data_IF_542060180424
#
_entry.id   IF_542060180424
#
_cell.length_a   1.000
_cell.length_b   1.000
_cell.length_c   1.000
_cell.angle_alpha   90.00
_cell.angle_beta   90.00
_cell.angle_gamma   90.00
#
_symmetry.space_group_name_H-M   'P 1'
#
loop_
_entity.id
_entity.type
_entity.pdbx_description
1 polymer ?
#
# COMPACT_ATOMS: atom_id res chain seq x y z
N UNK A 1 -49.08 2.77 -2.42
CA UNK A 1 -48.79 2.48 -1.22
C UNK A 1 -47.27 1.75 -1.57
N UNK A 2 -46.67 0.84 -3.04
CA UNK A 2 -45.63 0.13 -3.29
C UNK A 2 -44.48 1.33 -3.99
N UNK A 3 -45.11 2.04 -4.44
CA UNK A 3 -43.70 3.71 -4.37
C UNK A 3 -43.03 3.86 -3.09
N UNK A 4 -43.67 3.94 -1.94
CA UNK A 4 -43.35 4.66 -0.71
C UNK A 4 -42.92 2.95 0.09
N UNK A 5 -42.88 1.55 -0.05
CA UNK A 5 -42.61 0.69 0.55
C UNK A 5 -41.03 0.63 -0.10
N UNK A 6 -41.14 0.49 -1.62
CA UNK A 6 -39.84 0.85 -2.38
C UNK A 6 -38.51 1.61 -2.09
N UNK A 7 -39.30 3.33 -1.93
CA UNK A 7 -38.46 3.86 -1.20
C UNK A 7 -37.99 3.98 0.17
N UNK A 8 -38.82 3.14 0.84
CA UNK A 8 -38.40 2.67 2.76
C UNK A 8 -36.71 1.36 2.53
N UNK A 9 -37.53 0.26 1.69
CA UNK A 9 -36.26 -0.32 1.58
C UNK A 9 -35.40 0.14 1.23
N UNK A 10 -35.44 0.65 0.13
CA UNK A 10 -34.29 1.07 -0.75
C UNK A 10 -32.99 2.31 0.61
N UNK A 11 -33.92 3.02 1.17
CA UNK A 11 -33.16 3.90 2.28
C UNK A 11 -32.87 3.04 3.58
N UNK A 12 -33.72 2.14 4.02
CA UNK A 12 -32.94 0.97 4.97
C UNK A 12 -31.56 0.05 4.41
N UNK A 13 -31.60 0.01 3.30
CA UNK A 13 -30.71 -0.92 2.74
C UNK A 13 -29.38 -0.13 2.54
N UNK A 14 -29.20 1.54 2.08
CA UNK A 14 -28.47 2.25 2.08
C UNK A 14 -28.06 2.22 3.50
N UNK A 15 -28.39 2.06 4.40
CA UNK A 15 -27.78 3.31 6.14
C UNK A 15 -27.28 1.64 6.52
N UNK A 16 -27.46 0.20 5.88
CA UNK A 16 -26.50 -0.91 6.48
C UNK A 16 -25.65 -0.77 5.43
N UNK A 17 -25.53 -0.85 4.18
CA UNK A 17 -24.63 -1.00 3.25
C UNK A 17 -23.23 0.11 4.08
N UNK A 18 -24.03 0.97 4.27
CA UNK A 18 -22.87 2.71 4.60
C UNK A 18 -22.54 2.00 6.19
N UNK A 19 -23.23 1.55 6.98
CA UNK A 19 -23.12 0.86 8.28
C UNK A 19 -21.47 0.14 8.27
N UNK A 20 -22.18 -1.12 7.47
CA UNK A 20 -21.06 -1.98 7.11
C UNK A 20 -19.80 -1.78 6.46
N UNK A 21 -19.89 -1.10 5.74
CA UNK A 21 -19.07 -0.51 5.01
C UNK A 21 -17.62 1.01 5.72
N UNK A 22 -18.65 1.29 7.05
CA UNK A 22 -17.57 2.54 7.71
C UNK A 22 -17.15 1.22 9.12
N UNK A 23 -18.05 0.14 9.46
CA UNK A 23 -17.32 -0.60 10.72
C UNK A 23 -15.85 -1.61 9.59
N UNK A 24 -15.79 -1.56 8.57
CA UNK A 24 -14.67 -2.18 7.96
C UNK A 24 -13.84 -1.35 7.40
N UNK A 25 -14.38 -0.36 7.09
CA UNK A 25 -12.90 0.79 6.91
C UNK A 25 -12.33 1.88 7.30
N UNK A 26 -12.84 1.78 8.79
CA UNK A 26 -12.24 2.40 9.63
C UNK A 26 -10.85 2.14 10.18
N UNK A 27 -10.81 0.90 10.20
CA UNK A 27 -9.58 -0.16 10.92
C UNK A 27 -8.71 -0.07 9.89
N UNK A 28 -9.18 -0.34 8.55
CA UNK A 28 -8.48 -0.07 7.54
C UNK A 28 -7.52 1.01 6.75
N UNK A 29 -8.32 2.14 7.08
CA UNK A 29 -7.74 4.03 7.20
C UNK A 29 -6.77 3.50 8.48
N UNK A 30 -6.80 3.47 9.70
CA UNK A 30 -6.35 3.87 11.05
C UNK A 30 -4.82 2.99 10.58
N UNK A 31 -5.10 1.97 10.18
CA UNK A 31 -3.75 0.74 9.86
C UNK A 31 -3.04 1.66 8.55
N UNK A 32 -3.52 1.70 7.70
CA UNK A 32 -2.66 2.37 6.25
C UNK A 32 -2.32 3.60 6.62
N UNK A 33 -3.10 4.42 7.60
CA UNK A 33 -2.00 5.67 8.44
C UNK A 33 -1.11 5.79 9.20
N UNK A 34 -1.52 4.57 10.04
CA UNK A 34 -0.30 4.42 11.05
C UNK A 34 0.99 3.73 10.35
N UNK A 35 0.49 3.06 9.41
CA UNK A 35 1.85 2.41 8.35
C UNK A 35 2.86 3.83 7.67
N UNK A 36 1.60 4.45 7.23
CA UNK A 36 2.58 5.94 6.63
C UNK A 36 2.92 6.46 7.59
N UNK A 37 2.68 6.56 8.66
CA UNK A 37 3.17 7.93 9.93
C UNK A 37 4.36 7.19 10.84
N UNK A 38 4.15 6.08 10.91
CA UNK A 38 5.65 5.05 11.02
C UNK A 38 6.85 5.21 10.21
N UNK A 39 6.44 5.21 8.97
CA UNK A 39 7.48 5.26 8.48
C UNK A 39 8.30 6.97 8.24
N UNK A 40 7.34 7.93 8.37
CA UNK A 40 7.87 9.23 8.86
C UNK A 40 9.14 9.28 10.08
N UNK A 41 7.81 8.84 11.23
CA UNK A 41 8.85 8.49 12.41
C UNK A 41 10.10 8.21 12.45
N UNK A 42 10.26 6.82 11.40
CA UNK A 42 11.59 6.05 11.43
C UNK A 42 12.52 7.07 10.78
N UNK A 43 12.49 7.71 9.84
CA UNK A 43 12.92 8.73 8.75
C UNK A 43 13.34 9.30 9.78
N UNK A 44 12.77 10.48 10.40
CA UNK A 44 12.85 11.18 11.30
C UNK A 44 14.04 10.89 12.48
N UNK A 45 14.04 9.61 13.25
CA UNK A 45 14.48 8.86 13.90
C UNK A 45 16.48 8.52 13.57
N UNK A 46 16.32 8.33 12.38
CA UNK A 46 17.54 7.77 11.34
C UNK A 46 18.15 8.68 11.39
N UNK A 47 17.08 10.35 10.59
CA UNK A 47 18.46 11.61 10.43
C UNK A 47 18.36 12.15 11.71
N UNK A 48 18.79 11.56 13.36
CA UNK A 48 19.56 11.87 14.37
C UNK A 48 20.69 11.23 14.46
N UNK A 49 21.05 10.81 13.61
CA UNK A 49 22.44 9.98 13.39
C UNK A 49 23.07 10.58 12.13
N UNK A 50 22.75 11.79 11.68
CA UNK A 50 23.64 12.37 10.26
C UNK A 50 22.87 11.87 9.25
N UNK A 51 23.29 12.57 7.83
CA UNK A 51 22.88 12.34 6.99
C UNK A 51 23.36 11.51 6.38
N UNK A 52 24.50 10.90 6.40
CA UNK A 52 24.91 9.87 5.94
C UNK A 52 24.08 8.61 6.16
N UNK A 53 23.53 8.02 7.23
CA UNK A 53 22.34 7.34 7.57
C UNK A 53 21.50 7.25 7.19
N UNK A 54 21.13 8.40 6.90
CA UNK A 54 19.14 9.00 5.91
C UNK A 54 19.66 8.54 4.69
N UNK A 55 21.25 8.52 4.10
CA UNK A 55 21.69 8.00 2.76
C UNK A 55 21.69 6.61 2.18
N UNK A 56 21.95 5.99 3.64
CA UNK A 56 22.21 4.51 4.06
C UNK A 56 20.94 3.78 4.15
N UNK A 57 20.13 4.04 4.72
CA UNK A 57 18.85 4.11 4.79
C UNK A 57 17.98 4.04 3.01
N UNK A 58 18.08 5.05 2.52
CA UNK A 58 17.40 5.20 1.84
C UNK A 58 17.98 4.60 0.09
N UNK A 59 19.36 4.42 0.13
CA UNK A 59 19.65 3.27 -0.64
C UNK A 59 18.99 1.90 -0.62
N UNK A 60 19.14 1.43 0.09
CA UNK A 60 18.01 0.06 0.32
C UNK A 60 16.99 0.00 -0.03
N UNK A 61 15.98 1.17 -0.06
CA UNK A 61 14.69 1.56 0.03
C UNK A 61 14.48 0.80 -0.94
N UNK A 62 14.49 1.32 -2.46
CA UNK A 62 13.91 1.03 -4.25
C UNK A 62 14.72 -1.03 -4.00
N UNK A 63 15.54 -1.52 -3.89
CA UNK A 63 15.88 -2.91 -3.81
C UNK A 63 15.35 -3.65 -2.90
N UNK A 64 14.90 -3.42 -1.81
CA UNK A 64 13.93 -3.98 -0.89
C UNK A 64 12.51 -3.36 -1.22
N UNK A 65 11.91 -2.80 -1.70
CA UNK A 65 10.15 -2.68 -2.65
C UNK A 65 10.08 -3.38 -3.61
N UNK A 66 11.42 -3.42 -4.38
CA UNK A 66 11.29 -4.53 -5.71
C UNK A 66 11.23 -5.67 -5.17
N UNK A 67 11.79 -6.40 -4.03
CA UNK A 67 12.01 -7.50 -3.86
C UNK A 67 10.24 -8.07 -3.26
N UNK A 68 10.02 -7.06 -2.59
CA UNK A 68 8.54 -7.12 -1.88
C UNK A 68 7.73 -7.00 -2.80
N UNK A 69 7.57 -7.10 -4.38
CA UNK A 69 6.70 -6.62 -5.34
C UNK A 69 5.87 -8.28 -5.63
N UNK A 70 6.70 -9.08 -5.48
CA UNK A 70 5.90 -10.47 -5.50
C UNK A 70 4.98 -10.37 -4.55
N UNK A 71 5.19 -10.26 -2.98
CA UNK A 71 4.08 -10.15 -2.01
C UNK A 71 3.19 -9.16 -1.87
N UNK A 72 3.44 -8.51 -2.43
CA UNK A 72 2.76 -7.16 -2.59
C UNK A 72 1.26 -7.82 -3.87
N UNK A 73 1.91 -8.46 -4.78
CA UNK A 73 1.02 -8.80 -5.62
C UNK A 73 0.68 -10.39 -5.12
N UNK A 74 1.03 -10.69 -4.55
CA UNK A 74 0.01 -12.17 -3.81
C UNK A 74 -1.25 -11.54 -2.81
N UNK A 75 -0.71 -10.56 -2.21
CA UNK A 75 -1.56 -9.75 -1.22
C UNK A 75 -2.59 -9.51 -1.66
N UNK A 76 -2.81 -8.84 -2.86
CA UNK A 76 -4.47 -8.42 -3.51
C UNK A 76 -4.91 -9.90 -3.78
N UNK A 77 -3.98 -10.70 -4.68
CA UNK A 77 -4.74 -12.25 -5.37
C UNK A 77 -5.46 -12.38 -4.16
N UNK A 78 -4.84 -12.65 -3.12
CA UNK A 78 -5.31 -13.72 -1.50
C UNK A 78 -6.53 -12.93 -0.86
N UNK A 79 -6.75 -11.74 -0.85
CA UNK A 79 -7.23 -10.80 -0.20
C UNK A 79 -8.75 -10.90 -1.46
N UNK A 80 -8.76 -10.72 -2.43
CA UNK A 80 -9.16 -10.82 -3.73
C UNK A 80 -10.32 -12.39 -3.77
N UNK A 81 -9.34 -13.55 -3.58
CA UNK A 81 -10.31 -14.96 -3.92
C UNK A 81 -10.45 -15.02 -2.54
N UNK A 82 -9.83 -14.84 -0.76
CA UNK A 82 -10.62 -15.33 0.23
C UNK A 82 -11.95 -14.54 0.29
N UNK A 83 -12.11 -13.19 0.06
CA UNK A 83 -13.56 -12.38 -0.17
C UNK A 83 -14.30 -13.29 -0.86
N UNK A 84 -14.04 -13.47 -2.48
CA UNK A 84 -14.74 -14.13 -3.31
C UNK A 84 -15.33 -15.69 -2.87
N UNK A 85 -14.59 -16.26 -1.94
CA UNK A 85 -14.77 -17.75 -1.32
C UNK A 85 -15.87 -17.29 0.11
N UNK A 86 -15.44 -16.44 0.47
CA UNK A 86 -16.13 -15.95 1.54
C UNK A 86 -17.90 -15.53 1.20
N UNK A 87 -17.95 -14.98 0.22
CA UNK A 87 -19.36 -14.87 -0.32
C UNK A 87 -19.98 -16.13 -0.80
N UNK A 88 -19.45 -16.38 -1.61
CA UNK A 88 -20.11 -18.25 -1.69
C UNK A 88 -19.97 -19.09 -0.70
N UNK A 89 -19.95 -18.44 0.36
CA UNK A 89 -19.68 -19.15 1.82
C UNK A 89 -18.79 -20.95 1.58
N UNK A 90 -18.03 -20.96 0.94
CA UNK A 90 -17.05 -21.95 0.79
C UNK A 90 -15.61 -21.90 1.37
N UNK A 91 -15.82 -22.37 2.75
CA UNK A 91 -14.86 -22.02 3.67
C UNK A 91 -13.49 -22.80 3.42
N UNK A 92 -13.87 -24.22 3.11
CA UNK A 92 -12.68 -25.53 2.57
C UNK A 92 -11.81 -24.60 1.47
N UNK A 93 -12.29 -23.53 0.86
CA UNK A 93 -11.62 -23.02 -0.30
C UNK A 93 -11.24 -21.96 -0.11
N UNK A 94 -11.40 -21.61 0.95
CA UNK A 94 -10.87 -20.28 1.40
C UNK A 94 -9.63 -20.57 1.88
N UNK A 95 -9.57 -21.56 2.96
CA UNK A 95 -8.84 -22.03 3.92
C UNK A 95 -7.71 -22.77 3.10
N UNK A 96 -8.07 -23.57 2.04
CA UNK A 96 -7.09 -24.16 0.47
C UNK A 96 -6.23 -23.17 0.30
N UNK A 97 -6.77 -22.11 -0.29
CA UNK A 97 -6.16 -20.36 -0.57
C UNK A 97 -5.29 -19.91 -0.08
N UNK A 98 -5.62 -19.88 1.65
CA UNK A 98 -4.68 -19.46 2.70
C UNK A 98 -3.37 -20.29 2.64
N UNK A 99 -3.89 -21.78 3.07
CA UNK A 99 -2.70 -22.31 3.10
C UNK A 99 -1.75 -22.76 1.50
N UNK A 100 -2.24 -22.41 0.54
CA UNK A 100 -1.02 -22.54 -0.30
C UNK A 100 -0.78 -21.15 -0.71
N UNK A 101 -1.44 -19.93 -0.46
CA UNK A 101 -0.75 -19.09 -0.16
C UNK A 101 0.61 -19.03 0.93
N UNK A 102 0.45 -19.27 1.87
CA UNK A 102 1.50 -19.29 2.85
C UNK A 102 2.67 -20.11 2.60
N UNK A 103 1.96 -21.44 2.35
CA UNK A 103 3.18 -22.73 1.64
C UNK A 103 4.17 -21.51 0.29
N UNK A 104 3.76 -21.10 -0.70
CA UNK A 104 4.14 -20.39 -1.35
C UNK A 104 4.88 -19.10 -0.85
N UNK A 105 4.37 -18.36 -0.18
CA UNK A 105 4.96 -17.04 0.33
C UNK A 105 6.52 -18.04 1.48
N UNK A 106 6.02 -18.62 1.95
CA UNK A 106 7.09 -18.93 2.97
C UNK A 106 8.47 -19.54 1.83
N UNK A 107 8.42 -20.42 0.95
CA UNK A 107 9.43 -20.94 -0.14
C UNK A 107 10.07 -19.78 -1.10
N UNK A 108 9.21 -18.72 -1.46
CA UNK A 108 9.58 -17.23 -2.31
C UNK A 108 10.77 -16.57 -1.13
N UNK A 109 9.86 -16.53 -0.05
CA UNK A 109 10.64 -15.55 0.85
C UNK A 109 11.84 -15.77 1.59
N UNK A 110 12.27 -17.32 1.53
CA UNK A 110 13.52 -18.16 2.13
C UNK A 110 14.48 -17.76 0.85
N UNK A 111 13.88 -18.08 -0.28
CA UNK A 111 14.78 -18.23 -1.90
C UNK A 111 15.21 -16.82 -1.86
N UNK A 112 14.42 -15.49 -1.78
CA UNK A 112 14.10 -14.23 -1.71
C UNK A 112 15.63 -13.70 -0.77
N UNK A 113 15.05 -13.78 0.37
CA UNK A 113 15.56 -13.79 1.75
C UNK A 113 17.71 -13.93 1.84
N UNK A 114 17.64 -15.16 1.61
CA UNK A 114 19.18 -15.82 1.01
C UNK A 114 19.66 -15.21 -0.24
N UNK A 115 19.05 -14.85 -0.94
CA UNK A 115 19.55 -14.08 -2.44
C UNK A 115 19.69 -12.54 -2.22
N UNK A 116 19.06 -11.84 -1.49
CA UNK A 116 19.35 -10.93 -1.11
C UNK A 116 20.24 -10.78 -0.20
N UNK A 117 20.43 -11.39 0.88
CA UNK A 117 21.60 -11.30 1.94
C UNK A 117 22.64 -11.56 1.25
N UNK A 118 22.63 -12.75 0.38
CA UNK A 118 24.13 -13.07 0.07
C UNK A 118 24.39 -12.07 -1.10
N UNK A 119 23.93 -11.60 -1.97
CA UNK A 119 24.11 -10.55 -3.11
C UNK A 119 23.94 -9.38 -2.46
N UNK A 120 23.83 -8.64 -1.04
CA UNK A 120 23.87 -7.66 -0.01
C UNK A 120 24.46 -6.69 -1.19
N UNK A 121 26.15 -7.24 -1.05
CA UNK A 121 26.99 -5.86 -1.31
C UNK A 121 26.75 -5.20 -2.92
N UNK A 122 26.44 -6.11 -3.68
CA UNK A 122 26.37 -6.02 -5.17
C UNK A 122 25.47 -5.53 -5.66
N UNK A 123 24.36 -5.42 -4.64
CA UNK A 123 23.12 -4.65 -5.14
C UNK A 123 23.29 -3.25 -4.26
N UNK A 124 23.90 -3.20 -3.30
CA UNK A 124 23.88 -1.80 -2.40
C UNK A 124 24.88 -1.32 -3.50
N UNK A 125 26.12 -1.80 -3.60
CA UNK A 125 26.94 -1.17 -5.14
C UNK A 125 26.03 -0.57 -6.36
N UNK A 126 25.47 -1.03 -6.76
CA UNK A 126 24.55 -1.04 -8.11
C UNK A 126 23.81 0.02 -7.60
N UNK A 127 23.19 0.68 -6.45
CA UNK A 127 22.44 1.19 -6.23
C UNK A 127 23.06 2.68 -6.49
N UNK A 128 24.49 2.65 -6.08
CA UNK A 128 25.50 3.80 -6.00
C UNK A 128 25.71 4.34 -4.81
N UNK A 129 25.77 3.03 -4.58
CA UNK A 129 27.04 3.41 -2.39
C UNK A 129 27.92 4.12 -2.45
N UNK A 130 28.69 4.87 -1.50
CA UNK A 130 29.58 5.56 -2.04
C UNK A 130 30.34 4.65 -0.71
N UNK A 131 32.06 5.21 -0.57
CA UNK A 131 32.70 4.33 0.58
C UNK A 131 32.20 4.47 2.10
N UNK A 132 31.89 5.59 2.21
CA UNK A 132 31.22 5.91 3.60
C UNK A 132 29.63 5.54 4.07
N UNK A 133 28.88 5.57 2.89
CA UNK A 133 27.49 4.91 3.17
C UNK A 133 27.30 3.66 2.96
N UNK A 134 28.43 2.64 1.93
CA UNK A 134 28.02 1.12 1.67
C UNK A 134 27.99 0.22 2.91
N UNK A 135 28.81 0.43 3.63
CA UNK A 135 29.11 -0.65 5.10
C UNK A 135 27.51 -1.04 5.50
N UNK A 136 26.79 0.23 6.06
CA UNK A 136 25.86 0.51 6.87
C UNK A 136 24.90 0.02 6.25
N UNK A 137 24.37 1.16 5.00
CA UNK A 137 23.89 0.16 3.99
C UNK A 137 23.38 -1.19 3.46
N UNK A 138 24.61 -1.77 3.52
CA UNK A 138 24.86 -3.82 3.26
C UNK A 138 24.68 -4.28 4.77
N UNK A 139 25.02 -3.56 5.78
CA UNK A 139 24.69 -4.61 6.97
C UNK A 139 22.74 -4.14 7.59
N UNK A 140 22.28 -2.85 7.15
CA UNK A 140 21.18 -2.68 7.32
C UNK A 140 20.33 -3.37 6.25
N UNK A 141 20.50 -3.61 4.59
CA UNK A 141 19.71 -4.30 4.13
C UNK A 141 19.68 -5.52 4.15
N UNK A 142 20.73 -6.49 4.75
CA UNK A 142 21.23 -7.61 5.14
C UNK A 142 20.26 -7.84 6.98
N UNK A 143 20.32 -7.44 7.42
CA UNK A 143 19.00 -7.68 8.35
C UNK A 143 17.84 -7.45 8.20
N UNK A 144 17.05 -6.55 7.43
CA UNK A 144 16.00 -6.10 6.81
C UNK A 144 15.55 -7.16 5.96
N UNK A 145 16.36 -7.89 5.23
CA UNK A 145 16.04 -8.83 4.02
C UNK A 145 16.39 -10.02 4.55
N UNK A 146 16.82 -10.39 5.73
CA UNK A 146 17.67 -11.07 6.54
C UNK A 146 15.50 -11.79 7.58
N UNK A 147 15.47 -10.58 7.98
CA UNK A 147 14.04 -10.76 8.45
C UNK A 147 12.39 -10.67 7.50
N UNK A 148 12.98 -10.63 6.49
CA UNK A 148 11.55 -10.69 5.20
C UNK A 148 10.53 -11.84 5.33
N UNK A 149 10.85 -12.73 6.15
CA UNK A 149 10.33 -13.82 5.91
C UNK A 149 9.17 -13.74 7.01
N UNK A 150 9.14 -13.10 7.96
CA UNK A 150 8.56 -12.65 9.12
C UNK A 150 7.49 -11.52 8.47
N UNK A 151 7.69 -10.86 7.67
CA UNK A 151 6.96 -9.51 7.17
C UNK A 151 6.16 -10.39 6.00
N UNK A 152 6.72 -11.11 5.01
CA UNK A 152 5.48 -11.51 3.94
C UNK A 152 4.79 -12.53 4.36
N UNK A 153 4.97 -13.39 5.90
CA UNK A 153 3.97 -14.17 5.82
C UNK A 153 2.79 -13.34 6.87
N UNK A 154 3.50 -12.18 7.63
CA UNK A 154 1.82 -11.52 8.13
C UNK A 154 1.69 -10.88 6.66
N UNK A 155 2.02 -10.14 5.73
CA UNK A 155 1.26 -9.80 5.02
C UNK A 155 0.67 -10.54 4.41
N UNK A 156 0.51 -12.06 3.91
CA UNK A 156 -0.64 -12.95 3.29
C UNK A 156 -1.25 -13.13 3.97
N UNK A 157 -1.17 -13.52 5.50
CA UNK A 157 -2.44 -13.57 6.54
C UNK A 157 -3.47 -12.51 7.09
N UNK A 158 -2.72 -11.45 6.67
CA UNK A 158 -3.28 -9.75 6.89
C UNK A 158 -4.24 -9.75 5.54
N UNK A 159 -3.24 -9.83 4.67
CA UNK A 159 -4.14 -10.35 3.40
C UNK A 159 -5.79 -11.25 3.11
N UNK A 160 -5.61 -12.30 3.64
CA UNK A 160 -6.60 -13.57 3.71
C UNK A 160 -8.05 -12.90 4.86
N UNK A 161 -7.02 -12.56 6.04
CA UNK A 161 -8.12 -11.75 7.09
C UNK A 161 -8.99 -10.20 6.63
N UNK A 162 -7.88 -9.59 5.84
CA UNK A 162 -8.88 -8.90 5.34
C UNK A 162 -9.74 -8.92 3.95
N UNK A 163 -9.59 -10.15 3.21
CA UNK A 163 -10.31 -10.93 2.40
C UNK A 163 -11.59 -11.16 3.11
N UNK A 164 -11.55 -11.85 4.21
CA UNK A 164 -12.30 -12.27 5.07
C UNK A 164 -13.54 -11.70 6.12
N UNK A 165 -12.91 -10.30 6.22
CA UNK A 165 -13.82 -9.02 6.53
C UNK A 165 -13.06 -8.64 7.86
N UNK A 166 -11.72 -9.09 8.28
CA UNK A 166 -11.56 -9.10 9.72
C UNK A 166 -10.30 -8.26 9.75
N UNK A 167 -10.69 -6.50 9.70
CA UNK A 167 -10.24 -5.37 9.21
C UNK A 167 -9.38 -4.98 10.13
N UNK A 168 -10.43 -5.49 11.81
CA UNK A 168 -9.52 -5.12 13.17
C UNK A 168 -8.52 -5.92 13.69
N UNK A 169 -8.76 -7.32 13.01
CA UNK A 169 -7.44 -8.00 12.95
C UNK A 169 -6.14 -7.25 12.52
N UNK A 170 -6.05 -6.94 11.61
CA UNK A 170 -4.59 -6.48 9.98
C UNK A 170 -4.38 -4.85 10.66
N UNK A 171 -5.81 -4.14 11.23
CA UNK A 171 -5.07 -3.06 11.83
C UNK A 171 -4.41 -3.35 13.46
N UNK A 172 -5.01 -4.11 13.98
CA UNK A 172 -4.18 -4.50 15.22
C UNK A 172 -2.60 -4.62 15.27
N UNK A 173 -2.29 -5.90 14.14
CA UNK A 173 -1.16 -6.29 14.72
C UNK A 173 -0.28 -5.22 13.63
N UNK A 174 -0.54 -4.77 12.35
CA UNK A 174 0.13 -3.27 12.34
C UNK A 174 0.01 -1.67 13.17
N UNK A 175 -0.32 -1.98 13.84
CA UNK A 175 -0.28 -0.32 14.65
C UNK A 175 0.57 -1.08 16.03
N UNK A 176 0.48 -2.56 16.48
CA UNK A 176 1.24 -3.22 17.29
C UNK A 176 2.26 -3.22 16.95
N UNK A 177 3.15 -3.85 15.44
CA UNK A 177 3.91 -3.49 14.97
C UNK A 177 4.83 -1.92 14.59
N UNK A 178 3.87 -1.20 14.56
CA UNK A 178 4.71 -0.17 14.41
C UNK A 178 5.31 0.90 16.03
N UNK A 179 4.32 0.75 16.57
CA UNK A 179 4.24 0.64 17.97
C UNK A 179 6.07 0.37 18.77
N UNK A 180 5.76 -1.11 18.58
CA UNK A 180 6.99 -1.54 18.97
C UNK A 180 8.46 -1.11 17.84
N UNK A 181 8.23 -0.98 16.76
CA UNK A 181 9.23 -0.48 15.92
C UNK A 181 9.37 0.91 16.53
N UNK A 182 9.29 1.55 16.98
CA UNK A 182 9.18 3.32 17.01
C UNK A 182 9.71 3.34 18.68
N UNK A 183 9.50 2.50 19.37
CA UNK A 183 9.58 1.90 20.83
C UNK A 183 11.83 1.37 20.87
N UNK A 184 11.11 0.54 20.12
CA UNK A 184 12.76 -0.11 20.19
C UNK A 184 13.39 0.63 19.17
N UNK A 185 13.76 1.92 18.18
CA UNK A 185 14.21 2.26 17.38
C UNK A 185 14.35 3.87 18.56
N UNK A 186 13.74 4.01 19.68
CA UNK A 186 14.02 5.15 20.38
C UNK A 186 15.16 4.99 21.35
N UNK A 187 14.97 3.16 21.80
CA UNK A 187 15.90 2.76 22.85
C UNK A 187 17.15 2.30 22.06
N UNK A 188 17.62 1.73 20.67
CA UNK A 188 18.44 1.03 20.11
C UNK A 188 19.17 2.09 19.41
N UNK A 189 18.72 2.95 19.03
CA UNK A 189 19.43 3.99 17.52
C UNK A 189 20.82 4.71 18.80
N UNK A 190 19.97 5.25 19.23
CA UNK A 190 20.61 5.92 20.17
C UNK A 190 21.27 5.80 21.69
N UNK A 191 20.68 4.40 22.19
CA UNK A 191 21.38 3.61 23.46
C UNK A 191 20.75 4.53 24.68
N UNK A 192 19.49 4.40 24.58
CA UNK A 192 18.63 5.11 25.91
C UNK A 192 18.40 4.56 26.54
N UNK A 193 18.56 4.63 28.31
CA UNK A 193 17.62 3.70 29.29
C UNK A 193 18.63 2.30 29.58
N UNK A 194 20.06 2.55 29.07
CA UNK A 194 21.14 1.50 29.41
C UNK A 194 21.21 0.35 28.09
N UNK A 195 20.33 0.80 26.81
CA UNK A 195 20.67 0.17 25.89
C UNK A 195 21.48 0.39 25.15
N UNK A 196 22.46 -0.96 23.95
CA UNK A 196 23.33 -0.32 23.67
C UNK A 196 23.09 0.43 22.44
N UNK A 197 23.70 1.55 22.07
CA UNK A 197 23.59 2.57 21.00
C UNK A 197 24.10 1.82 19.66
N UNK A 198 22.91 1.19 19.15
CA UNK A 198 23.81 0.49 17.94
C UNK A 198 23.45 1.13 16.67
N UNK A 199 23.25 2.77 16.67
CA UNK A 199 22.99 3.39 14.96
C UNK A 199 21.63 3.09 13.83
N UNK A 200 22.54 2.64 12.83
CA UNK A 200 21.92 2.28 11.65
C UNK A 200 20.88 0.59 12.25
N UNK A 201 21.73 0.03 12.62
CA UNK A 201 21.93 -1.45 13.05
C UNK A 201 20.60 -1.90 14.14
N UNK A 202 20.65 -0.61 15.01
CA UNK A 202 19.47 -0.55 16.12
C UNK A 202 17.77 -0.48 14.96
N UNK A 203 18.11 0.41 14.21
CA UNK A 203 16.77 0.61 13.54
C UNK A 203 16.50 -0.58 12.66
N UNK A 204 17.60 -1.09 11.98
CA UNK A 204 16.84 -2.39 11.29
C UNK A 204 16.39 -3.42 12.76
N UNK A 205 17.20 -3.86 13.63
CA UNK A 205 16.56 -4.64 14.46
C UNK A 205 15.22 -4.44 14.83
N UNK A 206 14.88 -2.91 15.22
CA UNK A 206 14.03 -2.70 15.50
C UNK A 206 12.96 -2.60 14.43
N UNK A 207 13.20 -2.72 13.46
CA UNK A 207 11.74 -2.88 12.47
C UNK A 207 11.77 -4.45 12.26
N UNK A 208 12.72 -4.92 12.09
CA UNK A 208 12.28 -6.38 12.23
C UNK A 208 12.11 -7.39 13.60
N UNK A 209 12.19 -7.05 14.59
CA UNK A 209 11.10 -6.98 16.11
C UNK A 209 9.89 -6.66 16.36
N UNK A 210 9.47 -5.77 15.40
CA UNK A 210 8.07 -5.04 15.29
C UNK A 210 7.56 -6.55 14.21
N UNK A 211 8.22 -6.51 13.17
CA UNK A 211 7.43 -7.48 12.15
C UNK A 211 7.53 -8.58 12.80
N UNK A 212 8.18 -9.32 13.57
CA UNK A 212 7.92 -10.37 14.08
C UNK A 212 6.87 -10.70 15.45
N UNK A 213 6.76 -10.20 15.76
CA UNK A 213 5.67 -9.68 16.85
C UNK A 213 4.33 -9.76 16.11
N UNK A 214 3.97 -8.81 15.26
CA UNK A 214 3.09 -8.52 14.26
C UNK A 214 3.10 -10.03 13.25
N UNK A 215 4.06 -10.78 12.80
CA UNK A 215 3.59 -12.22 12.47
C UNK A 215 3.09 -13.35 13.34
N UNK A 216 3.62 -13.31 14.74
CA UNK A 216 3.23 -14.27 15.88
C UNK A 216 1.56 -13.77 15.85
N UNK A 217 1.36 -12.55 16.23
CA UNK A 217 0.00 -12.24 16.31
C UNK A 217 -0.89 -12.53 14.91
N UNK A 218 -0.53 -12.25 13.44
CA UNK A 218 -1.19 -13.00 12.80
C UNK A 218 -1.29 -14.17 12.44
N UNK A 219 -0.18 -14.94 12.94
CA UNK A 219 -0.41 -16.50 12.68
C UNK A 219 -1.77 -17.06 14.54
N UNK A 220 -1.55 -15.84 15.18
CA UNK A 220 -2.27 -16.66 16.38
C UNK A 220 -3.57 -16.00 15.95
N UNK A 221 -4.18 -15.42 14.90
CA UNK A 221 -5.31 -14.63 14.53
C UNK A 221 -5.56 -16.05 13.94
N UNK A 222 -5.11 -16.87 13.05
CA UNK A 222 -5.33 -18.09 12.37
C UNK A 222 -5.90 -19.29 13.50
N UNK A 223 -5.27 -19.51 14.49
CA UNK A 223 -5.42 -20.63 15.37
C UNK A 223 -7.14 -20.58 15.88
N UNK A 224 -8.03 -19.36 15.82
CA UNK A 224 -9.19 -19.61 16.97
C UNK A 224 -9.75 -20.68 15.22
N UNK A 225 -10.57 -21.54 16.53
CA UNK A 225 -11.56 -22.36 15.93
C UNK A 225 -12.79 -21.90 15.17
N UNK A 226 -13.54 -21.07 15.80
CA UNK A 226 -14.76 -19.96 14.95
C UNK A 226 -14.38 -19.15 14.39
N UNK A 227 -13.10 -18.92 13.87
CA UNK A 227 -12.92 -18.18 12.52
C UNK A 227 -12.99 -18.43 11.32
N UNK A 228 -13.42 -17.57 10.42
CA UNK A 228 -13.40 -18.64 9.00
C UNK A 228 -12.41 -18.88 8.06
N UNK A 229 -11.48 -18.05 8.63
CA UNK A 229 -9.70 -18.85 8.40
C UNK A 229 -9.48 -19.32 9.52
N UNK A 230 -8.93 -21.06 9.69
CA UNK A 230 -8.65 -21.18 11.32
C UNK A 230 -7.57 -22.28 10.80
N UNK A 231 -6.57 -22.28 11.23
CA UNK A 231 -5.63 -23.56 11.41
C UNK A 231 -6.78 -25.09 11.69
N UNK A 232 -6.79 -25.35 12.90
CA UNK A 232 -7.22 -25.78 13.25
C UNK A 232 -8.36 -26.67 12.28
N UNK A 233 -9.28 -25.94 11.62
CA UNK A 233 -10.44 -26.57 10.91
C UNK A 233 -9.48 -27.18 9.58
N UNK A 234 -8.50 -26.47 8.97
CA UNK A 234 -7.53 -27.01 8.06
C UNK A 234 -7.48 -28.19 8.29
N UNK A 235 -6.66 -28.60 9.74
CA UNK A 235 -6.66 -29.87 10.31
C UNK A 235 -7.57 -30.92 10.49
N UNK A 236 -8.51 -30.59 10.84
CA UNK A 236 -9.68 -31.65 11.03
C UNK A 236 -10.10 -31.88 9.39
N UNK A 237 -10.44 -30.80 8.71
CA UNK A 237 -10.89 -31.55 7.43
C UNK A 237 -9.33 -31.66 6.28
N UNK A 238 -8.56 -32.08 6.95
CA UNK A 238 -7.28 -32.71 6.17
C UNK A 238 -7.18 -31.38 4.59
N UNK A 239 -7.50 -30.94 4.69
CA UNK A 239 -7.13 -29.68 3.51
C UNK A 239 -5.82 -29.35 3.59
N UNK A 240 -5.18 -29.59 2.17
CA UNK A 240 -3.89 -29.62 1.59
C UNK A 240 -3.86 -28.79 0.46
N UNK A 241 -2.12 -28.12 0.44
CA UNK A 241 -2.24 -27.07 -0.72
C UNK A 241 -2.02 -27.91 -1.94
N UNK A 242 -2.81 -26.96 -3.07
CA UNK A 242 -2.80 -27.96 -4.15
C UNK A 242 -2.64 -26.97 -5.68
N UNK A 243 -2.58 -27.89 -6.74
CA UNK A 243 -2.13 -26.46 -7.37
C UNK A 243 -2.96 -25.70 -8.38
N UNK A 244 -4.09 -26.28 -8.33
CA UNK A 244 -5.47 -25.48 -8.82
C UNK A 244 -5.46 -24.11 -7.89
N UNK A 245 -5.41 -24.45 -6.52
CA UNK A 245 -5.39 -22.88 -5.81
C UNK A 245 -4.29 -21.69 -6.17
N UNK A 246 -3.36 -22.60 -6.45
CA UNK A 246 -1.56 -21.75 -6.33
C UNK A 246 -2.00 -21.08 -7.84
N UNK A 247 -2.33 -21.85 -8.78
CA UNK A 247 -2.73 -21.35 -10.67
C UNK A 247 -3.62 -20.43 -10.57
N UNK A 248 -4.75 -20.07 -9.39
CA UNK A 248 -5.58 -19.24 -9.53
C UNK A 248 -5.18 -17.84 -8.91
N UNK A 249 -4.23 -18.15 -7.56
CA UNK A 249 -3.34 -17.06 -6.84
C UNK A 249 -2.24 -16.54 -7.97
N UNK A 250 -1.55 -17.33 -8.87
CA UNK A 250 -1.00 -16.26 -9.96
C UNK A 250 -1.74 -16.38 -10.84
N UNK A 251 -2.24 -16.78 -11.22
CA UNK A 251 -3.67 -15.94 -12.36
C UNK A 251 -3.94 -14.66 -11.71
N UNK A 252 -4.43 -14.31 -10.59
CA UNK A 252 -4.28 -12.78 -9.93
C UNK A 252 -3.43 -12.28 -10.15
N UNK A 253 -2.05 -12.52 -9.77
CA UNK A 253 -1.10 -11.78 -8.91
C UNK A 253 -0.05 -11.71 -9.84
N UNK A 254 0.10 -12.07 -11.54
CA UNK A 254 1.07 -11.85 -12.19
C UNK A 254 0.87 -10.18 -12.87
N UNK A 255 -0.56 -10.25 -13.19
CA UNK A 255 -0.72 -8.80 -13.64
C UNK A 255 -0.51 -7.76 -12.72
N UNK A 256 -0.98 -8.04 -11.17
CA UNK A 256 -0.20 -6.59 -10.45
C UNK A 256 1.47 -7.07 -9.61
N UNK A 257 1.94 -8.02 -10.04
CA UNK A 257 4.00 -7.88 -9.49
C UNK A 257 4.14 -7.34 -10.90
N UNK A 258 3.92 -7.42 -12.54
CA UNK A 258 4.20 -6.19 -13.36
C UNK A 258 4.11 -4.82 -13.04
N UNK A 259 2.86 -5.15 -12.84
CA UNK A 259 2.17 -3.49 -12.17
C UNK A 259 3.21 -2.93 -11.58
N UNK A 260 3.25 -3.02 -10.47
CA UNK A 260 4.74 -2.98 -9.28
C UNK A 260 5.52 -2.93 -10.15
N UNK A 261 6.11 -3.48 -10.59
CA UNK A 261 7.63 -3.21 -11.53
C UNK A 261 7.76 -2.13 -12.07
N UNK A 262 6.49 -2.21 -13.37
CA UNK A 262 6.67 -0.89 -14.47
C UNK A 262 6.06 0.40 -13.85
N UNK A 263 5.64 0.63 -12.13
CA UNK A 263 5.17 1.54 -11.58
C UNK A 263 6.51 2.41 -11.04
N UNK A 264 7.64 1.60 -10.53
CA UNK A 264 8.42 2.09 -10.28
C UNK A 264 9.67 2.97 -11.27
N UNK A 265 9.76 2.31 -12.51
CA UNK A 265 10.51 2.98 -13.44
C UNK A 265 9.76 4.31 -13.80
N UNK A 266 8.65 4.45 -13.24
CA UNK A 266 7.52 5.86 -13.97
C UNK A 266 7.75 6.70 -12.60
N UNK A 267 8.21 6.02 -11.51
CA UNK A 267 8.09 6.69 -10.49
C UNK A 267 9.57 7.71 -10.49
N UNK A 268 10.69 6.21 -10.87
CA UNK A 268 12.02 7.00 -10.68
C UNK A 268 12.72 7.92 -11.79
N UNK A 269 12.11 7.88 -13.43
CA UNK A 269 12.06 9.18 -13.87
C UNK A 269 11.51 10.18 -13.47
N UNK A 270 9.99 10.26 -12.69
CA UNK A 270 9.95 11.64 -12.38
C UNK A 270 10.65 11.95 -11.13
N UNK A 271 11.50 11.22 -10.55
CA UNK A 271 12.53 11.45 -9.47
C UNK A 271 13.55 12.75 -10.22
N UNK A 272 14.49 11.74 -11.42
CA UNK A 272 15.38 11.91 -12.00
C UNK A 272 14.97 13.50 -12.81
N UNK A 273 13.90 13.83 -13.34
CA UNK A 273 13.51 14.99 -13.64
C UNK A 273 13.17 16.26 -12.78
N UNK A 274 13.22 16.03 -11.29
CA UNK A 274 12.94 17.03 -10.48
C UNK A 274 14.49 17.19 -9.82
N UNK A 275 15.50 15.95 -10.05
CA UNK A 275 16.22 16.14 -9.99
C UNK A 275 17.20 17.37 -10.67
N UNK A 276 17.04 16.94 -11.95
CA UNK A 276 17.50 17.93 -12.62
C UNK A 276 17.03 19.53 -12.54
N UNK A 277 16.00 19.82 -11.97
CA UNK A 277 15.42 21.19 -11.60
C UNK A 277 15.97 21.17 -10.34
N UNK A 278 17.23 21.19 -9.90
CA UNK A 278 17.69 21.88 -9.21
C UNK A 278 17.27 20.60 -7.69
N UNK A 279 18.82 21.46 -6.93
CA UNK A 279 18.67 20.50 -5.27
C UNK A 279 17.35 21.29 -4.27
N UNK A 280 17.22 22.11 -4.95
CA UNK A 280 15.90 23.19 -3.88
C UNK A 280 14.36 22.57 -4.59
N UNK A 281 14.37 22.45 -5.71
CA UNK A 281 13.24 21.96 -6.09
C UNK A 281 13.29 19.95 -6.27
N UNK A 282 14.57 19.54 -6.38
CA UNK A 282 14.12 18.36 -5.50
C UNK A 282 13.81 17.90 -4.25
N UNK A 283 14.40 19.01 -3.25
CA UNK A 283 14.19 18.69 -1.54
C UNK A 283 12.24 19.04 -1.42
N UNK A 284 12.04 19.81 -2.35
CA UNK A 284 10.52 20.67 -2.24
C UNK A 284 9.83 19.11 -2.63
N UNK A 285 10.10 18.63 -4.02
CA UNK A 285 9.61 17.78 -4.44
C UNK A 285 9.34 16.08 -3.26
N UNK A 286 10.16 15.98 -2.79
CA UNK A 286 10.36 15.10 -1.83
C UNK A 286 9.21 14.89 -0.80
N UNK A 287 9.49 16.50 0.07
CA UNK A 287 8.31 17.07 0.45
C UNK A 287 6.73 16.59 0.59
N UNK A 288 6.51 17.06 -0.70
CA UNK A 288 6.00 16.87 -1.65
C UNK A 288 5.12 15.39 -1.85
N UNK A 289 6.31 14.46 -2.06
CA UNK A 289 6.17 12.97 -1.99
C UNK A 289 5.26 12.16 -0.84
N UNK A 290 6.26 12.83 0.47
CA UNK A 290 5.73 12.58 1.72
C UNK A 290 3.89 12.84 1.73
N UNK A 291 3.97 14.15 1.65
CA UNK A 291 2.53 14.66 1.97
C UNK A 291 1.35 13.46 0.92
N UNK A 292 1.88 13.40 0.03
CA UNK A 292 1.11 13.10 -1.29
C UNK A 292 0.80 11.06 -0.33
N UNK A 293 1.91 10.79 0.16
CA UNK A 293 1.76 9.25 0.78
C UNK A 293 0.84 9.08 1.74
N UNK A 294 0.74 10.25 2.85
CA UNK A 294 0.08 10.64 3.35
C UNK A 294 -0.92 10.20 3.30
N UNK A 295 -2.07 11.43 2.18
CA UNK A 295 -2.86 11.17 1.61
C UNK A 295 -3.25 9.57 0.82
N UNK A 296 -2.14 9.28 0.28
CA UNK A 296 -3.06 7.65 -0.16
C UNK A 296 -3.03 6.43 0.43
N UNK A 297 -2.87 6.72 2.10
CA UNK A 297 -2.85 5.89 3.15
C UNK A 297 -4.38 5.52 3.37
N UNK A 298 -4.79 7.25 3.30
CA UNK A 298 -6.94 7.05 2.91
C UNK A 298 -7.32 6.44 2.27
N UNK A 299 -6.62 6.54 1.25
CA UNK A 299 -7.19 5.72 -0.19
C UNK A 299 -6.98 4.46 -0.16
N UNK A 300 -5.86 3.65 0.51
CA UNK A 300 -5.40 2.39 0.88
C UNK A 300 -6.47 1.86 1.72
N UNK A 301 -6.68 2.07 2.41
CA UNK A 301 -7.36 1.76 3.46
C UNK A 301 -8.97 1.70 3.17
N UNK A 302 -9.28 2.31 2.37
CA UNK A 302 -10.95 2.17 1.14
C UNK A 302 -10.69 1.11 0.47
N UNK A 303 -9.19 0.86 -0.12
CA UNK A 303 -9.19 0.19 -1.40
C UNK A 303 -9.18 -0.93 -0.70
N UNK A 304 -8.75 -1.43 0.25
CA UNK A 304 -8.84 -2.13 0.92
C UNK A 304 -10.00 -3.13 1.27
N UNK A 305 -10.77 -2.13 1.74
CA UNK A 305 -12.10 -2.34 2.22
C UNK A 305 -13.08 -2.89 1.11
N UNK A 306 -13.22 -1.77 -0.36
CA UNK A 306 -13.89 -2.43 -1.47
C UNK A 306 -13.52 -3.40 -1.93
N UNK A 307 -11.66 -3.80 -2.04
CA UNK A 307 -11.56 -5.41 -2.44
C UNK A 307 -12.38 -6.49 -2.01
N UNK A 308 -12.31 -6.29 -0.32
CA UNK A 308 -13.13 -7.28 0.27
C UNK A 308 -14.60 -7.25 0.46
N UNK A 309 -15.47 -6.08 0.76
CA UNK A 309 -16.72 -5.69 0.09
C UNK A 309 -17.64 -6.36 -1.06
N UNK A 310 -16.56 -5.87 -2.39
CA UNK A 310 -16.93 -6.12 -3.74
C UNK A 310 -17.05 -7.92 -3.83
N UNK A 311 -15.50 -8.55 -3.32
CA UNK A 311 -15.59 -9.43 -3.74
C UNK A 311 -16.56 -10.46 -3.16
N UNK A 312 -16.62 -10.23 -1.71
CA UNK A 312 -17.93 -10.69 -1.07
C UNK A 312 -19.46 -10.69 -1.68
N UNK A 313 -19.50 -9.90 -2.16
CA UNK A 313 -20.95 -9.52 -2.88
C UNK A 313 -21.12 -10.09 -4.05
N UNK A 314 -20.15 -9.88 -5.11
CA UNK A 314 -20.02 -10.81 -6.02
C UNK A 314 -19.74 -12.74 -5.60
N UNK A 315 -19.30 -12.93 -4.65
CA UNK A 315 -19.04 -14.26 -4.67
C UNK A 315 -20.36 -14.85 -3.49
N UNK A 316 -21.39 -13.83 -2.80
CA UNK A 316 -22.52 -14.16 -3.07
C UNK A 316 -23.68 -14.15 -4.48
N UNK A 317 -22.94 -14.05 -5.35
CA UNK A 317 -23.83 -13.88 -6.31
C UNK A 317 -24.70 -12.53 -6.61
N UNK A 318 -24.77 -11.25 -5.68
CA UNK A 318 -25.70 -10.26 -5.72
C UNK A 318 -24.65 -8.66 -6.50
N UNK A 319 -24.96 -8.84 -7.26
CA UNK A 319 -23.99 -7.72 -8.30
C UNK A 319 -24.31 -6.63 -7.92
N UNK A 320 -25.34 -5.97 -8.10
CA UNK A 320 -26.08 -4.65 -7.43
C UNK A 320 -25.50 -4.71 -6.12
N UNK A 321 -25.72 -5.49 -5.41
CA UNK A 321 -24.71 -5.05 -3.86
C UNK A 321 -23.30 -4.46 -3.93
N UNK A 322 -22.52 -5.40 -4.67
CA UNK A 322 -20.89 -5.09 -5.28
C UNK A 322 -20.83 -3.80 -5.51
N UNK A 323 -22.33 -3.21 -6.61
CA UNK A 323 -21.84 -1.68 -7.34
C UNK A 323 -22.08 -0.61 -6.09
N UNK A 324 -23.52 -0.89 -5.04
CA UNK A 324 -23.53 -0.47 -4.14
C UNK A 324 -22.77 0.05 -3.54
N UNK A 325 -21.93 -0.92 -2.63
CA UNK A 325 -20.46 -0.80 -1.93
C UNK A 325 -19.35 -0.04 -2.75
N UNK A 326 -19.37 -0.32 -3.71
CA UNK A 326 -18.31 0.72 -4.72
C UNK A 326 -18.55 1.97 -4.47
N UNK A 327 -19.73 2.37 -4.84
CA UNK A 327 -20.46 3.89 -5.01
C UNK A 327 -20.05 4.15 -3.51
N UNK A 328 -20.61 3.42 -2.41
CA UNK A 328 -20.44 3.99 -0.86
C UNK A 328 -19.02 4.34 -0.62
N UNK A 329 -18.20 3.24 -0.53
CA UNK A 329 -16.74 3.59 -0.15
C UNK A 329 -16.33 5.00 -1.22
N UNK A 330 -16.80 5.07 -2.41
CA UNK A 330 -16.15 6.19 -2.62
C UNK A 330 -16.68 7.63 -2.33
N UNK A 331 -18.06 7.70 -2.59
CA UNK A 331 -18.88 8.38 -1.27
C UNK A 331 -17.73 8.91 -0.18
N UNK A 332 -17.60 8.09 0.78
CA UNK A 332 -16.77 7.94 1.84
C UNK A 332 -15.27 9.12 1.72
N UNK A 333 -14.90 8.01 0.32
CA UNK A 333 -13.52 8.62 0.11
C UNK A 333 -13.53 10.17 -0.74
N UNK A 334 -14.66 10.84 -1.28
CA UNK A 334 -14.97 11.90 -1.65
C UNK A 334 -14.65 13.12 -0.59
N UNK A 335 -15.33 12.39 0.26
CA UNK A 335 -15.63 13.04 2.03
C UNK A 335 -14.44 13.12 2.44
N UNK A 336 -13.53 12.75 2.54
CA UNK A 336 -11.98 12.70 3.06
C UNK A 336 -10.82 13.34 2.37
N UNK A 337 -11.23 13.23 1.24
CA UNK A 337 -10.48 14.09 -0.06
C UNK A 337 -10.98 15.78 0.02
N UNK A 338 -12.12 15.62 0.32
CA UNK A 338 -12.70 17.60 -0.02
C UNK A 338 -11.78 17.68 1.42
N UNK A 339 -11.95 16.92 2.89
CA UNK A 339 -11.32 17.48 4.44
C UNK A 339 -9.88 17.92 4.56
N UNK A 340 -9.23 16.94 3.21
CA UNK A 340 -8.02 16.85 3.55
C UNK A 340 -7.01 18.21 1.75
N UNK A 341 -8.26 18.35 1.54
CA UNK A 341 -8.22 19.75 0.32
C UNK A 341 -7.92 20.92 0.97
N UNK A 342 -8.88 20.96 2.19
CA UNK A 342 -9.14 21.94 3.04
C UNK A 342 -7.91 22.27 3.81
N UNK A 343 -7.58 21.07 4.35
CA UNK A 343 -6.32 20.85 5.27
C UNK A 343 -5.26 20.91 4.49
N UNK A 344 -4.70 21.06 3.12
CA UNK A 344 -3.62 20.96 2.35
C UNK A 344 -3.60 22.66 1.65
N UNK A 345 -5.04 22.86 1.47
CA UNK A 345 -5.17 24.78 1.41
C UNK A 345 -4.51 25.49 2.44
N UNK A 346 -5.16 25.49 3.54
CA UNK A 346 -5.02 26.28 4.14
C UNK A 346 -3.73 25.80 5.07
N UNK A 347 -2.91 24.84 5.26
CA UNK A 347 -2.00 24.61 5.69
C UNK A 347 -0.75 24.49 5.15
N UNK A 348 -0.67 24.73 3.67
CA UNK A 348 0.73 24.70 2.49
C UNK A 348 2.06 24.82 3.00
N UNK A 349 1.77 26.48 3.59
CA UNK A 349 3.45 26.98 4.16
C UNK A 349 3.48 26.52 5.40
N UNK A 350 2.15 26.18 6.71
CA UNK A 350 2.96 25.46 7.54
C UNK A 350 3.65 24.14 7.35
N UNK A 351 3.01 23.53 6.62
CA UNK A 351 3.55 22.06 6.30
C UNK A 351 4.79 21.68 5.70
N UNK A 352 5.06 22.61 4.77
CA UNK A 352 6.46 22.83 4.12
C UNK A 352 7.50 23.62 5.36
N UNK A 353 6.47 24.55 6.40
CA UNK A 353 7.73 25.27 7.41
C UNK A 353 8.47 24.43 8.89
N UNK A 354 7.26 22.81 8.21
CA UNK A 354 7.77 21.71 9.21
C UNK A 354 9.41 20.72 8.84
N UNK A 355 9.36 21.22 7.55
CA UNK A 355 10.58 20.83 6.92
C UNK A 355 11.92 21.61 6.60
N UNK A 356 11.41 23.10 6.30
CA UNK A 356 12.50 23.94 5.71
C UNK A 356 12.05 25.14 6.51
N UNK A 357 13.46 25.94 6.99
CA UNK A 357 13.41 27.57 7.27
C UNK A 357 13.92 28.39 6.50
N UNK A 358 14.05 27.84 5.46
CA UNK A 358 14.30 28.80 3.35
C UNK A 358 12.97 28.90 3.45
N UNK A 359 12.67 30.25 3.19
CA UNK A 359 11.47 30.69 2.63
C UNK A 359 11.15 30.50 0.87
N UNK A 360 12.51 30.15 0.69
CA UNK A 360 12.18 30.12 -1.22
C UNK A 360 12.25 28.56 -1.75
N UNK A 361 12.52 27.40 -0.37
CA UNK A 361 11.64 26.23 -0.63
C UNK A 361 10.67 25.96 -0.51
N UNK A 362 10.63 26.83 0.68
CA UNK A 362 9.06 26.40 1.17
C UNK A 362 7.93 26.94 -0.09
N UNK A 363 8.32 28.42 -0.65
CA UNK A 363 7.36 29.03 -1.57
C UNK A 363 7.51 27.89 -2.61
N UNK A 364 8.49 26.90 -3.38
CA UNK A 364 8.02 26.21 -4.17
C UNK A 364 7.72 25.40 -3.70
N UNK A 365 7.49 25.15 -2.35
CA UNK A 365 6.66 23.82 -1.17
C UNK A 365 5.02 23.87 -2.21
N UNK A 366 4.82 25.45 -1.51
CA UNK A 366 3.56 25.60 -1.94
C UNK A 366 2.98 26.28 -3.32
N UNK A 367 3.52 26.38 -4.49
CA UNK A 367 3.18 26.02 -5.35
C UNK A 367 2.94 24.44 -6.14
N UNK A 368 4.21 23.55 -5.66
CA UNK A 368 3.93 22.26 -5.19
C UNK A 368 2.41 21.67 -4.83
N UNK A 369 1.88 21.95 -3.32
CA UNK A 369 0.87 22.02 -2.60
C UNK A 369 -0.69 22.16 -3.53
N UNK A 370 -0.63 23.26 -3.83
CA UNK A 370 -1.45 23.52 -5.17
C UNK A 370 -1.87 22.59 -6.27
N UNK A 371 -0.61 22.07 -6.91
CA UNK A 371 -1.15 20.87 -7.33
C UNK A 371 -1.25 19.61 -6.97
N UNK A 372 -1.32 19.34 -5.40
CA UNK A 372 -1.34 18.03 -4.65
C UNK A 372 -2.65 18.29 -4.47
N UNK A 373 -3.42 18.97 -4.49
CA UNK A 373 -4.84 19.90 -3.98
C UNK A 373 -5.46 19.03 -4.72
N UNK A 374 -5.23 19.07 -6.62
CA UNK A 374 -6.16 18.51 -7.01
C UNK A 374 -5.92 16.95 -7.58
N UNK A 375 -4.66 16.81 -7.44
CA UNK A 375 -4.30 15.09 -6.98
C UNK A 375 -4.44 14.65 -6.41
N UNK A 376 -4.87 14.81 -4.92
CA UNK A 376 -5.59 14.13 -4.07
C UNK A 376 -6.95 13.69 -4.38
N UNK A 377 -7.27 14.63 -4.50
CA UNK A 377 -8.95 14.24 -5.05
C UNK A 377 -9.36 13.25 -6.14
N UNK A 378 -8.60 13.25 -7.52
CA UNK A 378 -8.64 11.99 -7.93
C UNK A 378 -7.85 10.71 -7.27
N UNK A 379 -6.49 10.54 -6.52
CA UNK A 379 -6.36 10.07 -6.36
C UNK A 379 -6.67 9.21 -5.28
N UNK A 380 -7.82 9.70 -4.41
CA UNK A 380 -8.22 8.92 -3.38
C UNK A 380 -9.55 8.04 -3.96
N UNK A 381 -10.54 8.96 -4.71
CA UNK A 381 -11.47 8.46 -6.18
C UNK A 381 -10.76 6.72 -6.98
N UNK A 382 -9.69 7.34 -7.67
CA UNK A 382 -9.47 6.27 -8.59
C UNK A 382 -8.37 5.00 -7.65
N UNK A 383 -8.34 5.09 -6.69
CA UNK A 383 -7.38 4.14 -5.43
C UNK A 383 -8.43 3.60 -5.27
N UNK A 384 -9.90 3.58 -4.61
CA UNK A 384 -11.18 3.21 -4.37
C UNK A 384 -12.01 2.27 -5.45
N UNK A 385 -11.99 3.04 -6.75
CA UNK A 385 -12.58 2.08 -7.97
C UNK A 385 -11.60 1.09 -8.32
N UNK A 386 -10.02 1.30 -8.36
CA UNK A 386 -9.14 0.27 -8.64
C UNK A 386 -9.33 -0.67 -7.62
N UNK A 387 -9.51 -0.91 -6.44
CA UNK A 387 -9.99 -1.52 -5.37
C UNK A 387 -11.13 -2.50 -5.78
N UNK A 388 -12.01 -1.96 -5.83
CA UNK A 388 -13.39 -2.21 -6.60
C UNK A 388 -13.00 -3.35 -7.77
N UNK A 389 -12.26 -3.15 -8.88
CA UNK A 389 -12.03 -4.15 -10.28
C UNK A 389 -10.85 -5.09 -9.31
N UNK A 390 -10.18 -4.85 -8.35
CA UNK A 390 -9.36 -5.66 -8.19
C UNK A 390 -10.09 -6.86 -7.37
N UNK A 391 -10.93 -6.81 -6.29
CA UNK A 391 -11.78 -7.42 -6.01
C UNK A 391 -12.71 -7.98 -6.59
N UNK A 392 -12.98 -7.48 -7.95
CA UNK A 392 -13.66 -8.76 -8.91
C UNK A 392 -13.00 -9.24 -9.65
N UNK A 393 -11.24 -9.34 -9.19
CA UNK A 393 -10.63 -10.19 -9.71
C UNK A 393 -9.88 -9.99 -11.52
N UNK A 394 -10.67 -8.29 -11.53
CA UNK A 394 -10.04 -7.35 -13.00
C UNK A 394 -8.64 -6.66 -13.12
N UNK A 395 -7.95 -7.47 -12.25
CA UNK A 395 -6.72 -7.11 -11.99
C UNK A 395 -5.73 -6.90 -13.39
N UNK A 396 -5.96 -7.90 -14.19
CA UNK A 396 -5.03 -7.25 -15.79
C UNK A 396 -5.33 -5.79 -16.13
N UNK A 397 -6.67 -5.32 -16.32
CA UNK A 397 -7.11 -4.13 -16.29
C UNK A 397 -6.44 -3.09 -15.72
N UNK A 398 -6.60 -3.44 -14.26
CA UNK A 398 -5.96 -1.99 -13.33
C UNK A 398 -4.58 -2.21 -13.44
N UNK A 399 -3.73 -3.38 -13.87
CA UNK A 399 -2.66 -3.56 -14.28
C UNK A 399 -2.31 -2.34 -15.16
N UNK A 400 -2.85 -2.71 -16.53
CA UNK A 400 -2.84 -2.07 -17.75
C UNK A 400 -3.11 -0.55 -17.78
N UNK A 401 -3.66 -0.30 -16.79
CA UNK A 401 -4.20 0.78 -16.87
C UNK A 401 -3.03 1.81 -16.07
N UNK A 402 -2.90 1.29 -14.71
CA UNK A 402 -1.85 2.37 -13.98
C UNK A 402 -0.68 1.89 -14.50
N UNK A 403 0.15 1.10 -15.66
CA UNK A 403 1.30 0.68 -16.21
C UNK A 403 1.32 2.28 -17.05
N UNK A 404 -0.15 2.28 -18.08
CA UNK A 404 0.16 3.34 -18.91
C UNK A 404 0.06 4.80 -18.39
N UNK A 405 -0.87 5.18 -17.53
CA UNK A 405 -0.88 5.85 -16.84
C UNK A 405 0.56 6.64 -16.12
N UNK A 406 1.18 5.80 -15.41
CA UNK A 406 2.63 6.37 -14.25
C UNK A 406 3.51 6.25 -15.17
N UNK A 407 4.20 4.98 -16.00
CA UNK A 407 5.17 5.29 -17.29
C UNK A 407 5.28 5.68 -18.19
N UNK A 408 3.81 5.81 -19.08
CA UNK A 408 3.81 6.97 -20.07
C UNK A 408 3.18 7.91 -19.96
N UNK A 409 2.03 8.36 -19.23
CA UNK A 409 1.39 9.51 -19.57
C UNK A 409 1.80 10.68 -18.62
N UNK A 410 1.99 10.44 -17.35
CA UNK A 410 2.82 11.17 -16.10
C UNK A 410 4.18 11.39 -16.59
N UNK A 411 5.01 10.36 -17.38
CA UNK A 411 6.13 10.72 -18.01
C UNK A 411 5.81 11.77 -19.05
N UNK A 412 5.41 11.81 -19.79
CA UNK A 412 5.69 12.43 -21.57
C UNK A 412 4.76 14.12 -20.44
N UNK A 413 3.60 13.92 -19.77
CA UNK A 413 2.95 15.16 -19.32
C UNK A 413 4.25 16.21 -18.72
N UNK A 414 5.03 15.51 -17.63
CA UNK A 414 6.09 15.75 -17.09
C UNK A 414 7.27 16.59 -17.74
N UNK A 415 7.81 15.86 -19.18
CA UNK A 415 9.12 16.18 -19.50
C UNK A 415 8.27 17.57 -20.33
N UNK A 416 7.00 17.31 -21.12
CA UNK A 416 6.20 18.34 -22.02
C UNK A 416 6.05 20.00 -21.00
N UNK A 417 5.42 19.24 -19.79
CA UNK A 417 5.30 20.70 -19.21
C UNK A 417 6.30 21.22 -18.52
N UNK A 418 7.29 20.36 -17.74
CA UNK A 418 8.55 20.78 -17.36
C UNK A 418 10.23 21.26 -18.13
N UNK A 419 10.36 20.55 -18.93
CA UNK A 419 10.88 21.26 -19.99
C UNK A 419 10.28 21.87 -21.18
N UNK A 420 9.11 21.35 -22.11
CA UNK A 420 9.52 22.03 -23.51
C UNK A 420 8.49 23.14 -22.80
N UNK A 421 7.43 23.50 -22.46
CA UNK A 421 6.70 24.65 -21.89
C UNK A 421 7.76 25.22 -20.44
N UNK A 422 8.62 24.89 -20.17
CA UNK A 422 9.38 25.46 -18.65
C UNK A 422 9.32 25.90 -17.93
N UNK A 423 7.85 25.10 -16.92
CA UNK A 423 7.20 25.47 -15.71
C UNK A 423 8.01 24.25 -14.92
N UNK A 424 9.02 23.96 -15.21
CA UNK A 424 10.01 23.75 -14.05
C UNK A 424 9.74 22.52 -13.33
N UNK A 425 9.79 22.19 -11.89
CA UNK A 425 9.27 21.69 -10.89
C UNK A 425 7.78 21.56 -11.23
N UNK A 426 7.05 22.46 -11.32
CA UNK A 426 5.20 22.89 -11.35
C UNK A 426 5.18 21.81 -12.61
N UNK A 427 5.89 21.75 -13.51
CA UNK A 427 5.45 20.88 -15.08
C UNK A 427 5.65 19.56 -14.42
N UNK A 428 6.12 18.96 -14.21
CA UNK A 428 6.80 17.79 -13.50
C UNK A 428 5.83 17.39 -12.92
N UNK A 429 5.66 18.01 -11.81
CA UNK A 429 4.05 17.91 -10.87
C UNK A 429 2.82 17.62 -11.61
N UNK A 430 2.73 18.43 -12.75
CA UNK A 430 1.24 18.21 -13.64
C UNK A 430 1.42 16.61 -14.35
N UNK A 431 2.50 16.33 -14.93
CA UNK A 431 2.53 14.80 -14.45
C UNK A 431 1.68 13.84 -14.10
N UNK A 432 2.48 14.45 -12.34
CA UNK A 432 1.45 13.25 -11.62
C UNK A 432 -0.07 14.13 -11.39
N UNK A 433 0.03 14.95 -11.99
CA UNK A 433 -1.60 15.14 -11.69
C UNK A 433 -2.38 14.44 -12.99
N UNK A 434 -2.13 14.50 -13.78
CA UNK A 434 -2.10 13.63 -15.50
C UNK A 434 -1.85 11.94 -15.10
N UNK A 435 -1.12 11.66 -14.42
CA UNK A 435 -1.41 10.43 -13.71
C UNK A 435 -2.86 9.93 -13.08
N UNK A 436 -3.04 10.61 -12.21
CA UNK A 436 -4.18 10.33 -11.24
C UNK A 436 -5.65 10.59 -11.84
N UNK A 437 -5.41 11.68 -12.85
CA UNK A 437 -6.65 11.93 -13.67
C UNK A 437 -7.09 10.74 -14.44
N UNK A 438 -6.00 10.25 -15.17
CA UNK A 438 -6.16 9.15 -16.39
C UNK A 438 -6.56 8.06 -15.61
N UNK A 439 -6.26 7.90 -14.62
CA UNK A 439 -5.68 6.41 -13.94
C UNK A 439 -7.64 6.18 -13.41
N UNK A 440 -8.27 7.27 -13.02
CA UNK A 440 -9.65 8.05 -12.56
C UNK A 440 -10.42 7.69 -13.54
N UNK A 441 -10.08 8.30 -14.68
CA UNK A 441 -11.04 7.98 -15.96
C UNK A 441 -11.10 6.20 -16.45
N UNK A 442 -9.93 5.68 -16.51
CA UNK A 442 -10.04 4.84 -16.83
C UNK A 442 -10.64 3.85 -15.37
N UNK A 443 -10.19 3.74 -14.46
CA UNK A 443 -11.23 3.18 -13.48
C UNK A 443 -12.39 3.06 -13.61
N UNK A 444 -13.37 5.08 -13.41
CA UNK A 444 -14.26 5.08 -13.51
C UNK A 444 -15.09 4.75 -14.74
N UNK A 445 -14.60 4.69 -15.89
CA UNK A 445 -15.24 4.04 -17.27
C UNK A 445 -15.08 2.58 -16.98
N UNK A 446 -14.62 1.81 -16.08
CA UNK A 446 -14.28 0.44 -16.52
C UNK A 446 -15.63 0.08 -15.21
N UNK A 447 -15.73 0.95 -13.77
CA UNK A 447 -16.62 0.38 -13.19
C UNK A 447 -18.05 0.97 -13.57
N UNK A 448 -18.09 1.89 -14.63
CA UNK A 448 -19.98 1.99 -14.98
C UNK A 448 -20.08 1.18 -16.01
N UNK A 449 -19.54 0.69 -17.03
CA UNK A 449 -19.26 -0.18 -17.69
C UNK A 449 -19.87 -1.76 -17.51
N UNK A 450 -19.53 -2.25 -15.93
CA UNK A 450 -20.11 -3.32 -15.22
C UNK A 450 -19.30 -4.66 -15.84
N UNK A 451 -18.52 -4.81 -16.92
CA UNK A 451 -18.15 -5.29 -17.74
C UNK A 451 -17.40 -6.99 -16.60
N UNK A 452 -16.69 -5.68 -15.28
CA UNK A 452 -16.29 -6.45 -14.24
C UNK A 452 -16.96 -7.45 -13.53
N UNK A 453 -17.91 -7.11 -13.35
CA UNK A 453 -19.13 -7.94 -12.62
C UNK A 453 -19.28 -9.61 -12.95
N UNK A 454 -19.25 -9.94 -14.34
CA UNK A 454 -19.13 -11.08 -15.15
C UNK A 454 -17.73 -11.55 -15.06
N UNK A 455 -16.65 -11.59 -14.29
CA UNK A 455 -15.37 -12.21 -13.92
C UNK A 455 -15.41 -13.38 -13.02
N UNK A 456 -14.63 -14.34 -13.36
CA UNK A 456 -14.99 -15.52 -12.67
C UNK A 456 -13.38 -15.82 -12.06
N UNK A 457 -13.42 -15.66 -10.64
CA UNK A 457 -11.75 -15.96 -10.24
C UNK A 457 -11.80 -16.82 -9.21
#
# INVERSE_FOLDING_TARGET
MNLLKKQFVKRNYHKETLKITIDMAWPAIVESFFVAFAGLIDSLMVSSLGSYAVAAVGLTTQPKLLGLALFFALNVAISALVARRRGEKKQDSANETLLTAIFFIVIAAIISSIAFVFFASAIIDFCGSTADTHNDAVVYFRIITGGMIFNCIQMGINAAQRGAGNTKITMRTNVTSNTINILLNYLLINGRFGFPALGIRGAALATISGTVVACIMSVASIFKKESFLSIPYILEQHIRPTLSAFLNLIKVAYSVFFEQVLMRIGFMLTAIMAADQGTDAMAAHQVGMNIMALSFAFGDGLQATAVALIGRSLGSGDPDLAKEYGRTCRLIGAVIAVCLVAIYYFGASGLYHLFFTEDHIVAIGVQIMHVIIFVVIFQICQVIYMGCLRGAGDTLYTAVASMISVTFIRTIISYFCGYVLGWGIIGIWMGVLGDQVSRFIFATVRFRQGKWVKIKI
#
